data_IF_868872064837
#
_entry.id   IF_868872064837
#
_cell.length_a   1.000
_cell.length_b   1.000
_cell.length_c   1.000
_cell.angle_alpha   90.00
_cell.angle_beta   90.00
_cell.angle_gamma   90.00
#
_symmetry.space_group_name_H-M   'P 1'
#
loop_
_entity.id
_entity.type
_entity.pdbx_description
1 polymer ?
#
# COMPACT_ATOMS: atom_id res chain seq x y z
N UNK A 1 25.50 -31.45 -6.16
CA UNK A 1 24.49 -31.45 -5.48
C UNK A 1 24.07 -30.07 -5.44
N UNK A 2 22.59 -30.42 -6.13
CA UNK A 2 22.06 -29.27 -5.85
C UNK A 2 21.29 -29.00 -4.43
N UNK A 3 21.15 -28.14 -3.92
CA UNK A 3 20.41 -27.57 -2.77
C UNK A 3 19.18 -27.04 -3.04
N UNK A 4 18.67 -28.47 -2.51
CA UNK A 4 16.73 -27.46 -2.86
C UNK A 4 16.35 -27.12 -1.65
N UNK A 5 16.19 -26.05 -1.92
CA UNK A 5 15.83 -25.17 -0.78
C UNK A 5 14.64 -25.41 0.21
N UNK A 6 14.24 -25.48 0.97
CA UNK A 6 12.95 -25.94 1.51
C UNK A 6 12.03 -24.56 1.90
N UNK A 7 10.77 -25.02 0.62
CA UNK A 7 9.98 -23.21 1.03
C UNK A 7 9.28 -23.37 2.50
N UNK A 8 9.38 -24.40 3.14
CA UNK A 8 8.83 -24.49 4.31
C UNK A 8 9.46 -23.44 5.72
N UNK A 9 10.83 -22.95 5.16
CA UNK A 9 11.54 -22.18 6.38
C UNK A 9 11.05 -21.00 6.63
N UNK A 10 11.05 -20.25 5.18
CA UNK A 10 10.54 -18.98 5.04
C UNK A 10 9.00 -18.76 5.57
N UNK A 11 7.86 -19.20 6.20
CA UNK A 11 7.32 -18.52 6.54
C UNK A 11 6.76 -18.94 7.85
N UNK A 12 7.55 -19.22 8.20
CA UNK A 12 7.92 -19.33 10.33
C UNK A 12 8.68 -18.33 10.20
N UNK A 13 9.40 -18.07 9.36
CA UNK A 13 10.52 -16.39 9.83
C UNK A 13 9.60 -15.05 9.82
N UNK A 14 8.73 -15.27 8.71
CA UNK A 14 7.74 -14.34 7.97
C UNK A 14 6.50 -14.01 9.44
N UNK A 15 6.28 -14.48 10.30
CA UNK A 15 5.53 -14.55 11.39
C UNK A 15 5.94 -14.02 12.51
N UNK A 16 7.02 -13.99 12.93
CA UNK A 16 7.40 -12.82 13.98
C UNK A 16 8.14 -12.01 13.57
N UNK A 17 8.62 -11.66 12.19
CA UNK A 17 9.00 -10.68 11.57
C UNK A 17 8.61 -9.18 11.71
N UNK A 18 9.32 -7.87 11.63
CA UNK A 18 8.27 -6.74 11.59
C UNK A 18 7.83 -6.54 10.13
N UNK A 19 6.11 -6.75 10.48
CA UNK A 19 5.48 -6.23 9.08
C UNK A 19 5.86 -5.37 7.70
N UNK A 20 6.50 -6.02 7.17
CA UNK A 20 7.03 -4.84 5.48
C UNK A 20 6.37 -3.71 5.20
N UNK A 21 4.82 -3.99 5.81
CA UNK A 21 4.09 -2.35 5.71
C UNK A 21 4.56 -1.23 6.59
N UNK A 22 5.53 -0.76 6.95
CA UNK A 22 6.11 0.24 7.89
C UNK A 22 5.66 0.51 9.13
N UNK A 23 4.73 -0.27 9.80
CA UNK A 23 3.69 -0.41 11.15
C UNK A 23 4.90 -0.64 12.46
N UNK A 24 5.85 -0.86 11.92
CA UNK A 24 6.74 -1.41 13.45
C UNK A 24 6.23 -2.42 13.96
N UNK A 25 4.85 -2.79 13.69
CA UNK A 25 4.24 -4.04 14.72
C UNK A 25 4.99 -5.56 13.52
N UNK A 26 4.81 -6.88 14.76
CA UNK A 26 4.90 -7.88 14.09
C UNK A 26 3.88 -8.51 13.15
N UNK A 27 4.51 -9.03 11.46
CA UNK A 27 3.03 -9.39 10.51
C UNK A 27 2.13 -9.94 11.34
N UNK A 28 2.43 -11.27 12.03
CA UNK A 28 1.39 -11.83 12.82
C UNK A 28 0.46 -10.96 13.41
N UNK A 29 0.83 -9.74 14.06
CA UNK A 29 -0.46 -8.67 14.57
C UNK A 29 -0.89 -7.89 13.91
N UNK A 30 -0.18 -7.60 12.47
CA UNK A 30 -0.21 -6.93 11.11
C UNK A 30 -1.59 -7.04 10.15
N UNK A 31 -0.56 -7.55 9.02
CA UNK A 31 -0.97 -7.60 8.10
C UNK A 31 -1.59 -9.16 7.79
N UNK A 32 -1.08 -9.60 8.65
CA UNK A 32 -1.40 -11.28 8.42
C UNK A 32 -3.02 -11.54 8.72
N UNK A 33 -3.47 -11.25 9.49
CA UNK A 33 -4.66 -11.05 9.99
C UNK A 33 -5.59 -10.70 8.61
N UNK A 34 -5.33 -9.66 8.41
CA UNK A 34 -5.89 -9.21 6.38
C UNK A 34 -5.68 -10.23 5.32
N UNK A 35 -4.47 -11.01 5.15
CA UNK A 35 -4.39 -11.95 4.56
C UNK A 35 -4.77 -12.96 4.57
N UNK A 36 -4.97 -13.69 5.72
CA UNK A 36 -5.76 -15.06 6.04
C UNK A 36 -7.02 -15.31 6.47
N UNK A 37 -7.70 -13.74 6.14
CA UNK A 37 -8.97 -13.29 6.49
C UNK A 37 -9.95 -13.49 7.68
N UNK A 38 -8.88 -13.27 9.03
CA UNK A 38 -9.12 -13.31 10.28
C UNK A 38 -9.70 -11.98 10.54
N UNK A 39 -9.61 -11.07 9.37
CA UNK A 39 -9.95 -9.58 9.96
C UNK A 39 -10.28 -9.00 8.76
N UNK A 40 -11.06 -7.66 8.59
CA UNK A 40 -10.97 -6.69 7.23
C UNK A 40 -10.41 -5.57 7.55
N UNK A 41 -9.89 -4.69 6.84
CA UNK A 41 -9.31 -3.69 6.84
C UNK A 41 -10.81 -2.87 7.03
N UNK A 42 -10.34 -1.72 8.38
CA UNK A 42 -11.17 -0.77 8.47
C UNK A 42 -11.13 0.33 8.12
N UNK A 43 -10.19 0.72 7.04
CA UNK A 43 -9.55 2.09 6.86
C UNK A 43 -8.83 1.59 5.63
N UNK A 44 -9.02 2.84 4.29
CA UNK A 44 -8.27 2.62 3.23
C UNK A 44 -6.58 2.78 3.63
N UNK A 45 -6.18 3.20 4.77
CA UNK A 45 -4.81 2.94 4.68
C UNK A 45 -4.44 1.71 5.17
N UNK A 46 -5.27 0.98 6.34
CA UNK A 46 -5.39 -0.29 6.61
C UNK A 46 -4.92 -1.30 5.27
N UNK A 47 -6.01 -1.04 4.43
CA UNK A 47 -6.15 -1.59 2.89
C UNK A 47 -5.03 -1.59 2.56
N UNK A 48 -4.10 -0.32 2.46
CA UNK A 48 -2.91 -0.33 1.65
C UNK A 48 -1.82 -0.46 1.80
N UNK A 49 -1.60 -0.54 3.51
CA UNK A 49 -0.61 -1.27 4.14
C UNK A 49 -0.57 -2.81 3.74
N UNK A 50 -1.22 -3.52 3.88
CA UNK A 50 -1.60 -4.85 3.54
C UNK A 50 -1.19 -5.52 2.47
N UNK A 51 -1.71 -4.70 1.14
CA UNK A 51 -1.62 -4.68 -0.17
C UNK A 51 0.00 -4.79 -0.31
N UNK A 52 0.82 -3.42 0.05
CA UNK A 52 2.01 -3.43 0.22
C UNK A 52 2.85 -4.26 0.52
N UNK A 53 2.42 -4.84 1.58
CA UNK A 53 3.24 -6.38 2.54
C UNK A 53 2.83 -7.05 2.03
N UNK A 54 1.69 -7.39 1.03
CA UNK A 54 1.20 -9.07 -0.09
C UNK A 54 2.29 -8.65 -0.94
N UNK A 55 2.52 -7.99 -1.83
CA UNK A 55 3.65 -7.33 -2.55
C UNK A 55 5.11 -7.96 -2.50
N UNK A 56 5.57 -7.27 -0.77
CA UNK A 56 6.47 -7.29 -0.58
C UNK A 56 7.04 -9.20 -0.14
N UNK A 57 6.01 -9.44 0.01
CA UNK A 57 6.22 -11.49 0.65
C UNK A 57 5.70 -12.39 -0.47
N UNK A 58 5.37 -11.38 -1.39
CA UNK A 58 4.75 -12.77 -2.62
C UNK A 58 4.05 -13.93 -1.87
N UNK A 59 3.08 -14.70 -3.08
CA UNK A 59 2.65 -15.67 -2.68
C UNK A 59 1.20 -15.19 -2.19
N UNK A 60 1.04 -13.70 -2.39
CA UNK A 60 -0.83 -13.36 -2.02
C UNK A 60 -1.65 -13.20 -3.83
N UNK A 61 -1.32 -13.50 -4.48
CA UNK A 61 -2.01 -13.38 -5.57
C UNK A 61 -3.47 -12.65 -5.40
N UNK A 62 -4.13 -14.32 -4.42
CA UNK A 62 -5.74 -14.21 -4.66
C UNK A 62 -5.91 -13.10 -3.79
N UNK A 63 -5.23 -12.71 -2.12
CA UNK A 63 -5.41 -11.78 -1.97
C UNK A 63 -5.32 -10.38 -2.08
N UNK A 64 -4.76 -10.18 -3.12
CA UNK A 64 -4.35 -9.23 -3.99
C UNK A 64 -5.64 -8.68 -5.13
N UNK A 65 -6.23 -10.22 -5.45
CA UNK A 65 -7.57 -9.89 -6.28
C UNK A 65 -8.30 -9.60 -5.71
N UNK A 66 -8.85 -10.53 -4.60
CA UNK A 66 -9.69 -10.64 -3.49
C UNK A 66 -10.15 -9.21 -2.76
N UNK A 67 -8.96 -8.25 -2.68
CA UNK A 67 -9.50 -6.53 -2.09
C UNK A 67 -8.77 -5.61 -3.54
N UNK A 68 -9.51 -6.55 -4.70
CA UNK A 68 -9.57 -5.15 -5.46
C UNK A 68 -11.30 -4.62 -5.95
N UNK A 69 -11.19 -4.14 -6.37
CA UNK A 69 -13.10 -3.80 -6.56
C UNK A 69 -13.18 -4.34 -7.83
N UNK A 70 -14.28 -5.42 -8.59
CA UNK A 70 -14.55 -6.26 -9.54
C UNK A 70 -14.80 -5.48 -10.92
N UNK A 71 -15.42 -3.87 -10.60
CA UNK A 71 -15.09 -2.75 -11.41
C UNK A 71 -14.06 -2.68 -12.80
N UNK A 72 -12.82 -2.48 -12.01
CA UNK A 72 -11.53 -2.16 -12.38
C UNK A 72 -10.31 -3.38 -11.57
N UNK A 73 -10.61 -4.32 -11.50
CA UNK A 73 -9.80 -5.32 -11.10
C UNK A 73 -9.46 -5.46 -13.20
N UNK A 74 -7.68 -5.53 -12.92
CA UNK A 74 -7.41 -5.58 -14.71
C UNK A 74 -7.81 -7.64 -14.48
N UNK A 75 -7.77 -7.88 -15.94
CA UNK A 75 -7.59 -9.45 -16.24
C UNK A 75 -6.30 -9.87 -15.67
N UNK A 76 -6.06 -10.20 -15.02
CA UNK A 76 -5.12 -10.46 -13.82
C UNK A 76 -5.12 -11.67 -13.61
N UNK A 77 -4.02 -12.96 -13.39
CA UNK A 77 -4.24 -13.91 -12.51
C UNK A 77 -3.84 -13.92 -11.60
N UNK A 78 -3.64 -14.28 -10.35
CA UNK A 78 -2.87 -15.00 -8.90
C UNK A 78 -1.81 -14.95 -9.04
N UNK A 79 -1.31 -15.87 -10.11
CA UNK A 79 -0.29 -15.71 -10.36
C UNK A 79 1.29 -14.63 -10.92
N UNK A 80 0.30 -14.17 -11.69
CA UNK A 80 0.83 -12.85 -12.45
C UNK A 80 1.58 -12.09 -11.57
N UNK A 81 0.42 -11.93 -10.49
CA UNK A 81 0.44 -11.20 -9.30
C UNK A 81 1.59 -11.13 -8.15
N UNK A 82 1.98 -12.87 -8.51
CA UNK A 82 2.78 -13.35 -7.71
C UNK A 82 4.48 -13.46 -8.30
N UNK A 83 4.34 -13.01 -9.00
CA UNK A 83 5.54 -13.23 -9.96
C UNK A 83 6.79 -11.31 -9.15
N UNK A 84 7.87 -11.87 -8.74
CA UNK A 84 8.46 -11.49 -8.32
C UNK A 84 9.93 -10.57 -8.27
N UNK A 85 9.85 -9.42 -9.11
CA UNK A 85 10.96 -8.84 -9.90
C UNK A 85 11.68 -7.88 -9.05
N UNK A 86 11.00 -7.47 -8.25
CA UNK A 86 11.39 -6.62 -7.09
C UNK A 86 11.51 -6.83 -6.02
N UNK A 87 12.21 -5.58 -5.18
CA UNK A 87 12.61 -6.30 -3.91
C UNK A 87 12.03 -5.00 -3.20
N UNK A 88 11.27 -5.17 -2.67
CA UNK A 88 10.46 -3.87 -1.59
C UNK A 88 11.16 -3.49 -0.55
N UNK A 89 11.58 -2.29 -0.68
CA UNK A 89 12.54 -2.43 0.46
C UNK A 89 11.79 -0.74 1.28
N UNK A 90 10.01 -0.74 1.47
CA UNK A 90 9.68 0.23 2.36
C UNK A 90 8.46 0.87 2.05
N UNK A 91 7.64 1.34 2.55
CA UNK A 91 6.64 2.10 2.38
C UNK A 91 6.44 3.36 3.09
N UNK A 92 6.17 4.75 2.37
CA UNK A 92 5.98 5.80 3.16
C UNK A 92 4.19 6.01 2.98
N UNK A 93 3.92 6.67 3.41
CA UNK A 93 2.40 6.91 3.56
C UNK A 93 2.00 8.70 3.39
N UNK A 94 2.10 9.40 2.35
CA UNK A 94 2.43 11.02 2.73
C UNK A 94 1.08 11.58 3.00
N UNK A 95 -0.12 11.13 2.83
CA UNK A 95 -1.74 11.50 3.04
C UNK A 95 -2.38 10.04 3.27
N UNK A 96 -3.68 10.34 3.62
CA UNK A 96 -4.55 9.94 3.43
C UNK A 96 -6.03 10.74 3.98
N UNK A 97 -7.24 9.85 3.19
CA UNK A 97 -8.12 10.73 3.22
C UNK A 97 -9.74 9.44 3.36
N UNK A 98 -10.58 9.96 4.09
CA UNK A 98 -11.74 9.04 3.87
C UNK A 98 -12.63 10.01 4.24
N UNK A 99 -13.87 9.68 3.60
CA UNK A 99 -15.16 10.34 3.47
C UNK A 99 -15.89 9.49 3.29
N UNK A 100 -17.04 9.46 3.87
CA UNK A 100 -17.77 7.54 4.63
C UNK A 100 -17.36 7.22 3.65
N UNK A 101 -17.95 6.18 2.46
CA UNK A 101 -17.69 5.05 1.76
C UNK A 101 -16.22 4.68 0.98
N UNK A 102 -15.63 6.52 0.80
CA UNK A 102 -14.41 6.41 -0.48
C UNK A 102 -13.09 7.24 0.20
N UNK A 103 -12.56 6.44 -0.14
CA UNK A 103 -10.63 7.14 0.36
C UNK A 103 -9.87 7.05 -0.58
N UNK A 104 -9.06 7.82 -0.39
CA UNK A 104 -7.68 8.25 -1.17
C UNK A 104 -6.46 8.01 -0.15
N UNK A 105 -5.35 6.99 -0.77
CA UNK A 105 -4.22 6.79 0.32
C UNK A 105 -3.21 7.03 -0.47
N UNK A 106 -2.36 8.35 -0.30
CA UNK A 106 -1.29 8.46 -1.26
C UNK A 106 0.25 8.45 -0.47
N UNK A 107 1.07 7.22 -1.09
CA UNK A 107 2.27 7.01 -0.69
C UNK A 107 3.21 6.84 -1.50
N UNK A 108 4.85 6.91 -1.02
CA UNK A 108 5.57 6.40 -1.70
C UNK A 108 6.13 4.96 -1.03
N UNK A 109 6.12 4.00 -2.10
CA UNK A 109 6.90 2.79 -2.47
C UNK A 109 8.12 2.71 -2.90
N UNK A 110 9.06 2.32 -2.38
CA UNK A 110 10.87 2.20 -2.33
C UNK A 110 11.13 0.54 -3.08
N UNK A 111 11.74 0.63 -3.77
CA UNK A 111 11.81 -0.96 -4.44
C UNK A 111 13.33 -0.73 -5.45
N UNK A 112 13.60 -2.09 -5.70
CA UNK A 112 14.82 -2.29 -6.36
C UNK A 112 14.56 -3.69 -7.27
N UNK A 113 15.10 -3.76 -8.85
CA UNK A 113 15.24 -5.00 -9.24
C UNK A 113 15.75 -5.96 -8.56
N UNK A 114 15.17 -7.21 -8.44
CA UNK A 114 16.14 -7.98 -8.03
C UNK A 114 17.08 -9.02 -8.92
N UNK A 115 17.01 -9.27 -10.17
CA UNK A 115 17.81 -9.13 -10.83
C UNK A 115 19.11 -8.11 -11.10
N UNK A 116 19.11 -6.70 -10.05
CA UNK A 116 19.95 -6.10 -9.86
C UNK A 116 20.39 -5.35 -8.59
N UNK A 117 21.26 -5.84 -7.93
CA UNK A 117 20.94 -5.94 -6.54
C UNK A 117 21.77 -3.80 -6.27
N UNK A 118 22.62 -3.78 -7.35
CA UNK A 118 23.21 -2.74 -7.24
C UNK A 118 22.74 -1.41 -7.61
N UNK A 119 21.32 -1.55 -8.33
CA UNK A 119 20.52 -0.66 -8.98
C UNK A 119 20.52 -0.11 -7.53
N UNK A 120 20.24 1.58 -8.57
CA UNK A 120 19.46 2.54 -7.56
C UNK A 120 18.02 2.56 -7.01
N UNK A 121 17.96 2.62 -5.69
CA UNK A 121 16.89 2.60 -5.37
C UNK A 121 15.58 2.97 -6.08
N UNK A 122 14.57 3.00 -6.32
CA UNK A 122 13.71 3.10 -7.06
C UNK A 122 12.27 3.50 -6.31
N UNK A 123 11.31 4.88 -7.01
CA UNK A 123 10.09 4.93 -6.01
C UNK A 123 9.14 4.88 -6.82
N UNK A 124 7.66 3.96 -6.35
CA UNK A 124 6.83 4.08 -6.98
C UNK A 124 5.76 5.34 -6.21
N UNK A 125 5.16 6.24 -6.58
CA UNK A 125 4.94 7.37 -6.04
C UNK A 125 3.06 7.70 -6.82
N UNK A 126 2.55 7.04 -5.77
CA UNK A 126 1.02 6.65 -6.20
C UNK A 126 -0.24 7.45 -5.37
N UNK A 127 -0.88 7.90 -5.67
CA UNK A 127 -2.74 7.88 -4.99
C UNK A 127 -3.45 7.35 -5.76
N UNK A 128 -3.81 6.22 -4.63
CA UNK A 128 -4.83 4.66 -4.32
C UNK A 128 -6.07 5.46 -4.17
N UNK A 129 -7.03 5.11 -4.76
CA UNK A 129 -8.58 5.11 -4.73
C UNK A 129 -8.96 4.36 -4.45
N UNK A 130 -9.80 4.27 -3.32
CA UNK A 130 -10.46 3.21 -2.14
C UNK A 130 -11.76 3.19 -2.02
N UNK A 131 -13.13 2.35 -2.60
CA UNK A 131 -14.06 1.98 -2.02
C UNK A 131 -14.52 0.94 -1.12
N UNK A 132 -15.18 1.78 -0.09
CA UNK A 132 -16.21 0.80 0.77
C UNK A 132 -17.67 0.00 0.50
N UNK A 133 -17.86 -0.81 0.34
CA UNK A 133 -19.06 -1.61 0.15
C UNK A 133 -19.53 -2.47 1.11
N UNK A 134 -20.63 -2.41 1.96
CA UNK A 134 -21.09 -3.41 3.20
C UNK A 134 -19.78 -3.76 4.00
N UNK A 135 -19.25 -2.18 4.69
CA UNK A 135 -18.51 -2.63 5.44
C UNK A 135 -17.08 -2.87 4.87
N UNK A 136 -16.83 -3.96 3.66
CA UNK A 136 -15.38 -4.00 2.93
C UNK A 136 -15.01 -2.92 1.89
N UNK A 137 -13.77 -2.33 2.19
CA UNK A 137 -12.44 -1.60 1.64
C UNK A 137 -12.31 -2.39 0.33
N UNK A 138 -12.30 -2.04 -0.46
CA UNK A 138 -11.50 -2.28 -1.46
C UNK A 138 -10.56 -1.63 -2.51
N UNK A 139 -9.43 -2.21 -3.03
CA UNK A 139 -8.85 -1.09 -3.77
C UNK A 139 -9.41 -0.66 -5.59
N UNK A 140 -9.82 0.11 -5.74
CA UNK A 140 -10.22 0.46 -7.39
C UNK A 140 -9.35 1.22 -8.63
N UNK A 141 -8.20 2.21 -8.46
CA UNK A 141 -7.15 2.26 -9.21
C UNK A 141 -6.57 3.15 -8.60
N UNK A 142 -5.51 3.91 -9.14
CA UNK A 142 -4.32 4.95 -8.56
C UNK A 142 -3.81 5.52 -9.62
N UNK A 143 -3.16 6.75 -9.61
CA UNK A 143 -2.63 7.94 -10.16
C UNK A 143 -1.03 8.08 -9.86
N UNK A 144 -0.25 7.34 -10.78
CA UNK A 144 1.40 7.33 -10.91
C UNK A 144 1.94 9.15 -11.29
N UNK A 145 2.90 9.17 -10.18
CA UNK A 145 3.17 10.64 -9.97
C UNK A 145 2.34 11.90 -9.83
N UNK A 146 1.30 11.73 -8.78
CA UNK A 146 0.15 12.24 -9.19
C UNK A 146 0.75 13.92 -8.64
N UNK A 147 -0.27 14.90 -9.17
CA UNK A 147 0.03 16.29 -9.09
C UNK A 147 0.06 16.69 -7.62
N UNK A 148 0.26 17.79 -6.83
CA UNK A 148 0.09 18.13 -5.64
C UNK A 148 -1.34 18.46 -5.63
N UNK A 149 -1.78 18.04 -4.46
CA UNK A 149 -3.21 18.14 -3.46
C UNK A 149 -3.42 19.67 -3.81
N UNK A 150 -3.94 19.67 -4.48
CA UNK A 150 -4.56 21.62 -4.18
C UNK A 150 -4.89 22.10 -2.76
N UNK A 151 -4.07 22.62 -2.15
CA UNK A 151 -4.47 22.95 -0.93
C UNK A 151 -5.79 24.25 -0.94
N UNK A 152 -6.61 23.19 -0.37
CA UNK A 152 -8.11 24.05 -0.15
C UNK A 152 -7.51 26.00 0.35
N UNK A 153 -8.33 26.71 -0.42
CA UNK A 153 -8.17 27.86 -0.42
C UNK A 153 -8.28 28.35 0.94
N UNK A 154 -9.64 27.65 1.59
CA UNK A 154 -10.22 27.94 3.37
C UNK A 154 -9.28 26.94 4.08
N UNK A 155 -8.33 26.07 3.96
CA UNK A 155 -7.36 26.00 4.75
C UNK A 155 -6.82 26.79 5.97
N UNK A 156 -6.12 26.50 6.64
CA UNK A 156 -5.03 27.35 7.44
C UNK A 156 -3.85 27.34 6.43
N UNK A 157 -3.27 28.79 6.51
CA UNK A 157 -1.93 28.64 5.52
C UNK A 157 -0.67 28.24 6.06
N UNK A 158 -0.15 27.42 4.84
CA UNK A 158 1.26 26.56 5.32
C UNK A 158 2.26 27.28 6.38
N UNK A 159 2.13 28.49 5.77
CA UNK A 159 2.87 29.87 6.39
C UNK A 159 3.01 29.58 7.91
N UNK A 160 2.06 28.91 8.68
CA UNK A 160 1.90 29.21 9.76
C UNK A 160 1.15 30.38 10.16
N UNK A 161 0.56 31.41 9.62
CA UNK A 161 0.04 32.94 10.18
C UNK A 161 -1.28 32.68 10.63
N UNK A 162 -1.90 31.46 10.65
CA UNK A 162 -3.41 30.92 11.37
C UNK A 162 -4.00 31.80 10.61
N UNK A 163 -3.64 32.13 9.50
CA UNK A 163 -5.00 33.18 8.34
C UNK A 163 -5.18 31.98 7.44
N UNK A 164 -6.62 31.77 6.61
CA UNK A 164 -6.74 30.99 5.26
C UNK A 164 -5.64 31.46 4.47
N UNK A 165 -5.46 30.02 3.67
CA UNK A 165 -4.47 30.57 2.40
C UNK A 165 -4.92 31.34 1.47
N UNK A 166 -5.97 31.49 0.76
CA UNK A 166 -6.82 32.43 0.20
C UNK A 166 -6.70 33.95 0.47
N UNK A 167 -6.35 34.18 1.86
CA UNK A 167 -6.22 35.48 2.55
C UNK A 167 -4.67 35.49 3.00
N UNK A 168 -3.49 34.76 2.45
CA UNK A 168 -2.39 35.16 2.88
C UNK A 168 -1.49 34.84 1.50
N UNK A 169 -0.83 33.63 1.64
CA UNK A 169 0.39 32.69 0.70
C UNK A 169 -0.64 32.97 -0.62
N UNK A 170 -1.96 32.61 -0.99
CA UNK A 170 -2.55 32.27 -2.37
C UNK A 170 -3.62 33.87 -2.44
N UNK A 171 -3.23 35.12 -1.71
CA UNK A 171 -4.22 36.16 -2.05
C UNK A 171 -3.84 36.74 -2.80
#
# INVERSE_FOLDING_TARGET
VLHTQDPTVDAAHADTGVCPCGSGRVYRDCCRRLHQGEAIATAPEELMRSRYSAFALGGLGDYLLDTWAPRTRPALTAEALDVRDSQWLGLEIVATQTEANRGTVEFKAYYRPILDPAAAIQVLHERSRFRCQGGVWRYLDGVIDPPPTPVSRNAPCACGSGKKAKRCCQA
#
